data_IF_201209350925
#
_entry.id   IF_201209350925
#
_cell.length_a   1.000
_cell.length_b   1.000
_cell.length_c   1.000
_cell.angle_alpha   90.00
_cell.angle_beta   90.00
_cell.angle_gamma   90.00
#
_symmetry.space_group_name_H-M   'P 1'
#
loop_
_entity.id
_entity.type
_entity.pdbx_description
1 polymer ?
#
# COMPACT_ATOMS: atom_id res chain seq x y z
N UNK A 1 15.61 6.38 18.29
CA UNK A 1 16.14 4.81 18.07
C UNK A 1 15.26 3.93 18.10
N UNK A 2 14.76 3.48 19.56
CA UNK A 2 13.75 1.84 19.34
C UNK A 2 12.07 2.52 19.27
N UNK A 3 12.15 4.05 19.03
CA UNK A 3 10.12 4.76 18.69
C UNK A 3 10.26 4.50 17.46
N UNK A 4 12.06 4.69 16.11
CA UNK A 4 12.30 4.74 15.06
C UNK A 4 11.74 3.29 14.57
N UNK A 5 12.11 2.04 15.44
CA UNK A 5 12.41 0.83 14.28
C UNK A 5 10.91 0.36 14.32
N UNK A 6 10.23 0.83 15.55
CA UNK A 6 8.55 0.19 16.11
C UNK A 6 7.94 0.99 14.62
N UNK A 7 8.10 2.35 14.70
CA UNK A 7 7.27 3.15 13.57
C UNK A 7 7.73 2.77 12.15
N UNK A 8 8.52 2.34 12.13
CA UNK A 8 8.87 2.30 10.65
C UNK A 8 8.48 0.07 10.16
N UNK A 9 8.46 -0.45 10.98
CA UNK A 9 8.01 -1.66 11.15
C UNK A 9 5.83 -1.51 10.95
N UNK A 10 5.90 -0.71 11.82
CA UNK A 10 4.55 0.00 11.35
C UNK A 10 3.76 -0.02 10.60
N UNK A 11 4.87 0.98 10.02
CA UNK A 11 4.23 1.53 8.65
C UNK A 11 4.09 0.64 7.64
N UNK A 12 4.93 -0.27 7.30
CA UNK A 12 4.96 -1.37 5.91
C UNK A 12 4.16 -2.21 6.37
N UNK A 13 3.58 -2.30 7.65
CA UNK A 13 2.37 -3.45 7.72
C UNK A 13 1.19 -2.70 7.86
N UNK A 14 0.71 -1.71 7.92
CA UNK A 14 0.37 -0.57 7.77
C UNK A 14 -0.07 -0.37 6.02
N UNK A 15 0.68 0.00 5.31
CA UNK A 15 0.89 0.08 4.24
C UNK A 15 0.11 -1.59 3.27
N UNK A 16 0.84 -2.51 3.88
CA UNK A 16 0.12 -3.81 3.12
C UNK A 16 -1.09 -3.71 3.93
N UNK A 17 -1.48 -3.48 4.72
CA UNK A 17 -2.70 -3.72 4.76
C UNK A 17 -3.96 -2.91 4.29
N UNK A 18 -2.96 -1.71 4.12
CA UNK A 18 -4.10 -0.59 2.88
C UNK A 18 -3.95 -0.61 1.52
N UNK A 19 -2.85 -1.31 1.24
CA UNK A 19 -2.68 -1.68 -0.50
C UNK A 19 -4.06 -2.84 -0.93
N UNK A 20 -3.93 -3.88 0.36
CA UNK A 20 -4.61 -5.25 0.23
C UNK A 20 -6.08 -4.63 0.45
N UNK A 21 -6.58 -3.74 1.34
CA UNK A 21 -7.88 -3.52 1.39
C UNK A 21 -8.40 -2.33 0.18
N UNK A 22 -7.68 -1.42 -0.29
CA UNK A 22 -7.78 -1.01 -1.75
C UNK A 22 -8.11 -2.02 -3.14
N UNK A 23 -7.47 -3.07 -3.22
CA UNK A 23 -7.53 -3.97 -3.87
C UNK A 23 -8.80 -4.75 -3.76
N UNK A 24 -9.13 -5.07 -2.65
CA UNK A 24 -10.03 -5.60 -1.83
C UNK A 24 -11.35 -5.09 -2.40
N UNK A 25 -11.43 -3.66 -1.96
CA UNK A 25 -12.62 -2.79 -2.32
C UNK A 25 -12.85 -3.13 -3.58
N UNK A 26 -12.10 -2.16 -4.66
CA UNK A 26 -12.30 -2.74 -5.45
C UNK A 26 -12.84 -3.96 -6.57
N UNK A 27 -11.99 -4.95 -6.31
CA UNK A 27 -12.55 -6.23 -6.50
C UNK A 27 -13.58 -6.37 -6.17
N UNK A 28 -14.30 -6.05 -5.08
CA UNK A 28 -15.79 -6.12 -4.30
C UNK A 28 -16.59 -5.81 -5.70
N UNK A 29 -16.46 -4.24 -5.51
CA UNK A 29 -17.39 -3.37 -5.96
C UNK A 29 -17.45 -4.33 -8.13
N UNK A 30 -16.53 -4.81 -8.38
CA UNK A 30 -16.57 -4.83 -9.81
C UNK A 30 -17.41 -6.27 -10.20
N UNK A 31 -17.27 -7.06 -8.34
CA UNK A 31 -18.45 -8.23 -8.45
C UNK A 31 -19.51 -8.02 -8.49
N UNK A 32 -19.78 -7.31 -7.68
CA UNK A 32 -20.94 -6.27 -7.32
C UNK A 32 -21.99 -6.13 -8.75
N UNK A 33 -21.41 -5.03 -9.18
CA UNK A 33 -21.38 -5.00 -10.48
C UNK A 33 -21.84 -5.44 -12.09
N UNK A 34 -21.11 -6.84 -12.13
CA UNK A 34 -21.19 -7.93 -12.83
C UNK A 34 -22.08 -8.68 -12.39
N UNK A 35 -22.30 -9.52 -11.35
CA UNK A 35 -23.95 -9.49 -10.60
C UNK A 35 -24.93 -8.93 -11.13
N UNK A 36 -25.05 -8.09 -11.06
CA UNK A 36 -26.24 -7.20 -10.93
C UNK A 36 -26.60 -6.67 -12.88
N UNK A 37 -25.29 -6.31 -13.71
CA UNK A 37 -25.37 -5.90 -14.90
C UNK A 37 -24.83 -6.51 -15.99
N UNK A 38 -24.24 -7.84 -15.79
CA UNK A 38 -23.80 -8.59 -16.87
C UNK A 38 -24.27 -9.65 -17.61
N UNK A 39 -24.93 -10.45 -18.07
CA UNK A 39 -25.62 -11.32 -18.43
C UNK A 39 -24.50 -12.38 -18.70
N UNK A 40 -24.38 -13.61 -17.47
CA UNK A 40 -23.02 -14.61 -17.73
C UNK A 40 -23.44 -15.71 -18.38
N UNK A 41 -25.02 -15.77 -19.29
CA UNK A 41 -24.77 -16.92 -20.11
C UNK A 41 -24.39 -16.34 -21.72
N UNK A 42 -24.05 -15.19 -21.64
CA UNK A 42 -23.67 -15.29 -23.41
C UNK A 42 -22.33 -15.51 -23.36
N UNK A 43 -22.18 -15.77 -25.01
CA UNK A 43 -21.18 -16.31 -24.97
C UNK A 43 -19.90 -15.09 -25.18
N UNK A 44 -19.55 -14.04 -24.69
CA UNK A 44 -18.55 -12.61 -24.84
C UNK A 44 -19.47 -12.00 -24.43
N UNK A 45 -18.95 -11.00 -23.34
CA UNK A 45 -19.01 -9.70 -23.16
C UNK A 45 -18.87 -8.61 -24.10
N UNK A 46 -20.13 -7.76 -23.63
CA UNK A 46 -20.39 -6.65 -24.43
C UNK A 46 -19.24 -5.79 -24.13
N UNK A 47 -18.60 -5.19 -25.30
CA UNK A 47 -17.65 -3.71 -24.94
C UNK A 47 -17.91 -2.99 -23.85
N UNK A 48 -19.18 -2.11 -24.09
CA UNK A 48 -19.61 -1.79 -23.19
C UNK A 48 -19.77 -1.72 -21.41
N UNK A 49 -20.07 -2.99 -21.66
CA UNK A 49 -20.00 -3.97 -20.33
C UNK A 49 -18.66 -4.08 -19.28
N UNK A 50 -17.74 -4.19 -20.65
CA UNK A 50 -16.08 -4.31 -20.15
C UNK A 50 -15.36 -3.08 -20.00
N UNK A 51 -16.04 -1.98 -20.45
CA UNK A 51 -15.72 -0.71 -20.20
C UNK A 51 -15.66 0.46 -18.87
N UNK A 52 -17.25 -0.37 -18.64
CA UNK A 52 -17.83 0.24 -17.06
C UNK A 52 -17.03 -0.55 -15.71
N UNK A 53 -17.08 -1.71 -15.86
CA UNK A 53 -15.55 -2.62 -15.49
C UNK A 53 -14.52 -1.86 -14.97
N UNK A 54 -13.99 -1.44 -16.11
CA UNK A 54 -12.61 -1.12 -16.48
C UNK A 54 -12.84 0.35 -15.38
N UNK A 55 -13.44 1.35 -15.82
CA UNK A 55 -14.10 2.08 -14.91
C UNK A 55 -14.06 2.51 -13.61
N UNK A 56 -15.21 1.40 -13.28
CA UNK A 56 -14.64 1.02 -11.59
C UNK A 56 -13.42 1.09 -11.51
N UNK A 57 -12.63 -0.83 -12.02
CA UNK A 57 -11.89 -0.67 -11.05
C UNK A 57 -10.73 0.83 -11.49
N UNK A 58 -10.59 1.55 -11.79
CA UNK A 58 -9.75 2.71 -12.27
C UNK A 58 -10.05 3.64 -11.07
N UNK A 59 -11.44 3.78 -10.82
CA UNK A 59 -11.57 5.26 -10.02
C UNK A 59 -11.27 4.77 -8.23
N UNK A 60 -11.50 3.24 -8.15
CA UNK A 60 -11.09 2.59 -6.92
C UNK A 60 -9.43 2.79 -6.46
N UNK A 61 -8.61 2.09 -7.83
CA UNK A 61 -7.44 2.04 -7.81
C UNK A 61 -6.69 3.55 -7.33
N UNK A 62 -7.19 4.34 -8.26
CA UNK A 62 -6.69 5.47 -8.40
C UNK A 62 -7.36 6.51 -6.44
N UNK A 63 -8.35 6.31 -6.22
CA UNK A 63 -8.64 6.65 -5.19
C UNK A 63 -7.77 5.92 -3.61
N UNK A 64 -7.54 4.93 -3.89
CA UNK A 64 -6.88 4.14 -2.86
C UNK A 64 -5.26 4.27 -2.95
N UNK A 65 -4.57 4.72 -4.07
CA UNK A 65 -3.38 5.36 -4.64
C UNK A 65 -3.26 6.13 -3.93
N UNK A 66 -3.79 7.28 -3.99
CA UNK A 66 -3.90 8.92 -3.56
C UNK A 66 -3.79 9.06 -1.76
N UNK A 67 -4.96 8.11 -0.96
CA UNK A 67 -4.81 8.18 0.00
C UNK A 67 -3.40 7.14 0.54
N UNK A 68 -2.97 6.63 -0.10
CA UNK A 68 -1.96 5.45 0.48
C UNK A 68 -0.52 6.65 0.60
N UNK A 69 -0.31 7.24 -0.80
CA UNK A 69 0.69 8.20 -1.19
C UNK A 69 0.70 9.53 -0.51
N UNK A 70 -0.16 9.82 0.12
CA UNK A 70 -0.19 10.98 0.97
C UNK A 70 0.16 10.77 2.27
N UNK A 71 -0.30 9.00 3.11
CA UNK A 71 0.03 9.14 3.87
C UNK A 71 1.40 8.56 4.03
N UNK A 72 2.26 7.81 3.38
CA UNK A 72 3.84 8.12 3.23
C UNK A 72 4.69 9.19 3.43
N UNK A 73 4.01 10.02 2.34
CA UNK A 73 4.63 11.27 1.98
C UNK A 73 4.51 12.44 2.94
N UNK A 74 3.31 12.42 4.04
CA UNK A 74 2.88 13.32 4.94
C UNK A 74 4.24 12.91 6.57
N UNK A 75 3.71 11.30 6.20
CA UNK A 75 4.17 10.52 7.67
C UNK A 75 6.39 10.56 7.44
N UNK A 76 6.62 10.58 6.20
CA UNK A 76 7.88 10.42 6.32
C UNK A 76 8.60 11.82 6.64
N UNK A 77 8.07 13.14 5.63
CA UNK A 77 8.18 14.28 5.88
C UNK A 77 8.37 14.69 7.62
N UNK A 78 7.18 14.46 8.02
CA UNK A 78 7.05 14.77 9.67
C UNK A 78 8.06 14.32 10.23
N UNK A 79 8.53 12.57 10.24
CA UNK A 79 9.38 11.91 10.93
C UNK A 79 11.00 12.69 10.57
N UNK A 80 10.96 13.17 9.28
CA UNK A 80 12.68 13.67 9.57
C UNK A 80 12.48 15.13 10.24
N UNK A 81 11.19 16.04 9.81
CA UNK A 81 11.30 17.02 11.10
C UNK A 81 11.40 17.02 12.28
N UNK A 82 10.69 15.91 12.95
CA UNK A 82 10.79 15.89 14.43
C UNK A 82 11.91 15.68 14.95
N UNK A 83 12.74 14.18 14.49
CA UNK A 83 14.40 14.26 15.22
C UNK A 83 14.48 13.18 14.27
N UNK A 84 16.07 13.82 13.36
CA UNK A 84 16.98 13.39 12.47
C UNK A 84 17.51 11.68 13.24
N UNK A 85 17.47 11.26 14.40
CA UNK A 85 18.37 10.37 14.71
C UNK A 85 17.19 9.24 14.81
N UNK A 86 15.81 9.80 15.12
CA UNK A 86 14.43 9.06 14.86
C UNK A 86 14.29 8.72 13.66
N UNK A 87 14.20 9.60 12.32
CA UNK A 87 13.91 9.73 11.09
C UNK A 87 15.44 8.45 10.41
N UNK A 88 16.47 8.38 10.57
CA UNK A 88 17.11 7.43 10.21
C UNK A 88 17.00 6.01 10.69
N UNK A 89 17.00 5.97 12.13
CA UNK A 89 15.99 4.42 12.94
C UNK A 89 14.54 4.13 11.53
N UNK A 90 14.58 5.17 11.85
CA UNK A 90 12.96 4.84 10.64
C UNK A 90 13.16 4.45 9.35
N UNK A 91 14.36 4.57 8.56
CA UNK A 91 14.46 4.35 7.56
C UNK A 91 15.51 3.46 7.53
N UNK A 92 16.02 2.74 8.31
CA UNK A 92 16.69 1.31 8.36
C UNK A 92 15.35 0.39 8.63
N UNK A 93 14.73 0.52 9.49
CA UNK A 93 13.52 -0.13 9.64
C UNK A 93 12.53 -0.22 8.41
N UNK A 94 12.12 0.35 8.04
CA UNK A 94 11.08 0.57 6.63
C UNK A 94 12.07 -0.32 5.85
N UNK A 95 13.51 -0.46 5.74
CA UNK A 95 14.06 -1.11 4.77
C UNK A 95 14.18 -2.75 5.15
N UNK A 96 14.68 -3.09 5.90
CA UNK A 96 14.42 -4.30 7.05
C UNK A 96 12.98 -5.16 6.76
N UNK A 97 12.10 -4.31 7.68
CA UNK A 97 10.77 -5.23 7.15
C UNK A 97 9.93 -5.33 5.83
N UNK A 98 10.46 -4.09 5.08
CA UNK A 98 9.60 -4.21 3.98
C UNK A 98 10.34 -4.88 3.07
N UNK A 99 12.08 -4.79 2.98
CA UNK A 99 12.52 -6.19 2.12
C UNK A 99 11.68 -7.28 3.04
N UNK A 100 11.69 -7.75 3.93
CA UNK A 100 11.83 -9.21 3.94
C UNK A 100 10.30 -9.66 3.85
N UNK A 101 9.12 -8.25 4.04
CA UNK A 101 7.70 -8.53 3.78
C UNK A 101 7.77 -8.43 2.37
N UNK A 102 8.39 -8.00 1.28
CA UNK A 102 8.37 -8.31 -0.06
C UNK A 102 8.21 -8.98 -0.77
N UNK A 103 9.19 -10.01 -0.18
CA UNK A 103 9.95 -11.22 -0.76
C UNK A 103 8.80 -12.24 -0.37
N UNK A 104 8.42 -11.79 0.99
CA UNK A 104 7.31 -13.00 1.48
C UNK A 104 5.92 -12.86 0.72
N UNK A 105 5.37 -11.88 0.34
CA UNK A 105 4.09 -12.00 0.03
C UNK A 105 4.34 -12.06 -1.57
N UNK A 106 5.46 -11.97 -2.17
CA UNK A 106 5.77 -11.77 -3.63
C UNK A 106 5.85 -13.91 -3.92
N UNK A 107 6.70 -14.67 -3.10
CA UNK A 107 6.83 -15.94 -2.89
C UNK A 107 5.69 -16.31 -2.56
N UNK A 108 4.85 -16.50 -1.60
CA UNK A 108 3.42 -16.62 -1.42
C UNK A 108 2.05 -16.63 -2.23
N UNK A 109 2.44 -15.13 -2.68
CA UNK A 109 1.57 -15.32 -3.77
C UNK A 109 1.80 -16.12 -5.23
N UNK A 110 3.18 -16.20 -5.26
CA UNK A 110 3.76 -16.80 -6.83
C UNK A 110 3.23 -18.39 -6.73
N UNK A 111 3.75 -18.78 -5.06
CA UNK A 111 3.66 -20.46 -5.20
C UNK A 111 2.07 -20.62 -5.38
N UNK A 112 0.49 -19.71 -4.70
CA UNK A 112 -0.29 -19.66 -5.21
C UNK A 112 -0.78 -19.70 -6.45
N UNK A 113 -0.42 -19.00 -7.48
CA UNK A 113 -0.48 -19.26 -9.17
C UNK A 113 -0.01 -20.46 -9.59
N UNK A 114 1.16 -20.53 -9.00
CA UNK A 114 2.08 -21.71 -9.74
C UNK A 114 1.22 -23.43 -9.51
N UNK A 115 0.31 -23.10 -7.98
CA UNK A 115 0.07 -24.29 -7.68
C UNK A 115 -1.49 -24.48 -8.40
N UNK A 116 -1.93 -23.59 -8.58
CA UNK A 116 -3.14 -23.18 -9.66
C UNK A 116 -3.23 -23.86 -10.80
N UNK A 117 -1.88 -23.65 -11.45
CA UNK A 117 -1.30 -23.52 -13.11
C UNK A 117 -1.01 -25.25 -12.94
N UNK A 118 -0.50 -25.90 -11.90
CA UNK A 118 -0.11 -27.63 -11.95
C UNK A 118 -1.34 -28.37 -11.66
N UNK A 119 -2.39 -27.60 -10.95
CA UNK A 119 -3.67 -28.11 -11.69
C UNK A 119 -4.45 -27.76 -12.51
N UNK A 120 -4.73 -27.60 -13.44
CA UNK A 120 -4.72 -26.41 -14.76
C UNK A 120 -4.24 -27.37 -15.93
N UNK A 121 -3.23 -27.38 -15.76
CA UNK A 121 -2.25 -27.80 -16.93
C UNK A 121 -1.82 -29.32 -16.94
N UNK A 122 -0.92 -29.78 -15.53
CA UNK A 122 -0.69 -30.45 -15.64
C UNK A 122 -1.19 -32.13 -14.80
N UNK A 123 -2.34 -32.18 -14.19
CA UNK A 123 -3.14 -32.47 -13.66
C UNK A 123 -4.14 -32.59 -14.68
N UNK A 124 -4.53 -32.04 -15.37
CA UNK A 124 -6.34 -31.56 -15.70
C UNK A 124 -7.04 -31.78 -15.19
N UNK A 125 -7.36 -31.11 -13.66
CA UNK A 125 -8.37 -31.12 -12.78
C UNK A 125 -9.40 -29.61 -13.40
N UNK A 126 -9.46 -29.33 -13.69
CA UNK A 126 -10.14 -28.09 -14.25
C UNK A 126 -11.93 -28.45 -13.56
N UNK A 127 -12.59 -27.22 -13.23
CA UNK A 127 -13.96 -27.77 -12.43
C UNK A 127 -13.93 -28.91 -11.55
N UNK A 128 -12.81 -29.17 -10.39
CA UNK A 128 -12.86 -30.12 -9.87
C UNK A 128 -12.80 -29.33 -8.84
N UNK A 129 -13.23 -29.67 -7.25
CA UNK A 129 -13.42 -28.72 -6.33
C UNK A 129 -11.59 -29.19 -5.87
N UNK A 130 -10.73 -29.52 -5.94
CA UNK A 130 -9.37 -29.07 -6.32
C UNK A 130 -9.03 -27.61 -7.13
N UNK A 131 -9.65 -27.47 -7.93
CA UNK A 131 -9.28 -26.53 -8.92
C UNK A 131 -9.86 -25.12 -7.89
N UNK A 132 -11.08 -25.07 -7.82
CA UNK A 132 -11.99 -24.02 -7.19
C UNK A 132 -10.90 -23.95 -6.01
N UNK A 133 -9.99 -24.81 -4.83
CA UNK A 133 -10.05 -24.39 -3.83
C UNK A 133 -8.33 -23.32 -4.12
N UNK A 134 -7.60 -24.21 -5.00
CA UNK A 134 -6.49 -23.16 -5.57
C UNK A 134 -7.19 -21.87 -6.34
N UNK A 135 -7.58 -21.76 -7.23
CA UNK A 135 -8.70 -20.39 -7.39
C UNK A 135 -8.73 -19.26 -5.93
N UNK A 136 -9.15 -20.15 -4.94
CA UNK A 136 -9.59 -19.31 -4.06
C UNK A 136 -7.97 -18.84 -3.51
N UNK A 137 -6.53 -19.46 -3.28
CA UNK A 137 -5.40 -19.32 -2.95
C UNK A 137 -5.06 -18.21 -3.86
N UNK A 138 -5.54 -18.22 -5.24
CA UNK A 138 -4.60 -17.27 -6.49
C UNK A 138 -5.64 -16.14 -5.85
N UNK A 139 -6.54 -15.82 -5.69
CA UNK A 139 -7.37 -14.66 -5.64
C UNK A 139 -7.02 -13.99 -4.22
N UNK A 140 -6.40 -14.54 -3.16
CA UNK A 140 -5.98 -14.61 -1.81
C UNK A 140 -4.30 -13.79 -2.08
N UNK A 141 -3.73 -14.64 -3.17
CA UNK A 141 -2.38 -14.28 -3.46
C UNK A 141 -2.21 -12.74 -4.64
N UNK A 142 -3.25 -12.59 -5.69
CA UNK A 142 -3.15 -11.07 -6.41
C UNK A 142 -2.49 -9.91 -5.77
N UNK A 143 -3.28 -9.96 -4.33
CA UNK A 143 -3.00 -8.65 -4.24
C UNK A 143 -1.61 -8.74 -3.55
N UNK A 144 -0.89 -9.69 -3.15
CA UNK A 144 0.09 -9.93 -2.39
C UNK A 144 1.46 -9.60 -3.50
N UNK A 145 1.40 -10.33 -4.31
CA UNK A 145 2.49 -10.99 -5.80
C UNK A 145 1.93 -9.67 -6.91
N UNK A 146 0.97 -8.88 -6.73
CA UNK A 146 0.74 -8.02 -7.87
C UNK A 146 0.83 -6.16 -7.47
N UNK A 147 0.43 -6.00 -6.44
CA UNK A 147 0.20 -5.17 -5.86
C UNK A 147 1.01 -4.85 -4.69
N UNK A 148 0.98 -5.07 -3.54
CA UNK A 148 1.64 -4.95 -1.97
C UNK A 148 3.09 -5.17 -2.21
N UNK A 149 3.87 -6.35 -2.94
CA UNK A 149 4.89 -6.86 -2.43
C UNK A 149 5.87 -6.01 -3.68
N UNK A 150 5.26 -5.59 -4.67
CA UNK A 150 5.74 -4.71 -6.08
C UNK A 150 6.27 -3.30 -5.21
N UNK A 151 5.08 -2.87 -4.71
CA UNK A 151 5.28 -1.52 -4.58
C UNK A 151 5.97 -1.14 -3.02
N UNK A 152 6.37 -1.85 -2.10
CA UNK A 152 7.29 -1.65 -1.48
C UNK A 152 8.61 -0.88 -1.56
N UNK A 153 9.16 -1.60 -2.76
CA UNK A 153 10.45 -1.09 -2.73
C UNK A 153 10.30 0.66 -3.06
N UNK A 154 9.67 1.10 -4.68
CA UNK A 154 9.83 2.00 -4.49
C UNK A 154 8.88 3.54 -3.09
N UNK A 155 8.46 2.53 -2.03
CA UNK A 155 8.30 2.90 -1.19
C UNK A 155 9.43 3.25 -0.14
N UNK A 156 10.06 2.53 -0.58
CA UNK A 156 11.15 2.22 0.07
C UNK A 156 12.51 3.40 -0.03
N UNK A 157 12.15 3.42 -1.32
CA UNK A 157 13.12 4.47 -2.03
C UNK A 157 12.49 5.71 -1.72
N UNK A 158 11.81 5.63 -2.25
CA UNK A 158 11.07 7.61 -2.34
C UNK A 158 11.21 7.71 -0.56
N UNK A 159 10.79 6.88 0.33
CA UNK A 159 10.83 7.49 1.88
C UNK A 159 12.63 7.98 2.11
N UNK A 160 13.76 7.16 1.85
CA UNK A 160 14.76 7.34 1.89
C UNK A 160 15.23 8.95 0.99
N UNK A 161 14.82 9.04 -0.33
CA UNK A 161 15.36 9.91 -1.39
C UNK A 161 14.78 11.68 -0.52
N UNK A 162 12.84 11.60 -0.43
CA UNK A 162 12.63 12.67 0.06
C UNK A 162 12.93 12.62 1.55
N UNK A 163 12.96 11.87 2.16
CA UNK A 163 13.36 11.82 3.93
C UNK A 163 14.82 12.27 4.25
N UNK A 164 15.94 12.03 3.29
CA UNK A 164 17.01 12.94 3.64
C UNK A 164 17.18 14.10 3.16
N UNK A 165 16.42 13.99 2.51
CA UNK A 165 16.19 15.89 1.77
C UNK A 165 15.58 16.27 2.72
N UNK A 166 14.48 16.07 3.69
CA UNK A 166 13.99 16.81 4.50
C UNK A 166 14.91 16.63 5.62
N UNK A 167 15.13 15.70 6.54
CA UNK A 167 16.25 15.68 6.96
C UNK A 167 17.40 16.77 7.13
N UNK A 168 17.72 17.14 6.09
CA UNK A 168 18.70 18.05 5.93
C UNK A 168 18.26 19.79 6.56
N UNK A 169 17.02 19.97 5.43
CA UNK A 169 16.52 20.87 5.65
C UNK A 169 16.25 21.54 7.48
N UNK A 170 15.65 20.11 7.75
CA UNK A 170 15.25 20.04 9.27
C UNK A 170 16.61 20.83 10.32
N UNK A 171 17.87 20.15 9.89
CA UNK A 171 19.17 20.34 10.65
C UNK A 171 19.16 21.76 10.50
N UNK A 172 19.58 21.96 9.27
CA UNK A 172 19.61 23.43 8.82
C UNK A 172 18.63 24.36 9.50
N UNK A 173 17.68 24.50 9.77
CA UNK A 173 16.37 25.20 10.42
C UNK A 173 17.02 25.05 11.94
N UNK A 174 17.29 23.91 12.33
CA UNK A 174 17.49 23.69 13.97
C UNK A 174 18.79 24.72 14.12
N UNK A 175 20.05 24.69 13.48
CA UNK A 175 21.23 25.56 13.63
C UNK A 175 21.00 26.99 13.25
N UNK A 176 20.25 26.96 12.37
CA UNK A 176 19.85 28.74 12.02
C UNK A 176 19.21 29.64 13.32
N UNK A 177 18.45 28.60 13.78
CA UNK A 177 17.16 28.73 15.25
C UNK A 177 18.26 29.51 16.10
N UNK A 178 19.29 28.39 16.30
CA UNK A 178 20.42 28.44 17.26
C UNK A 178 20.99 29.10 17.06
N UNK A 179 21.82 29.96 15.65
CA UNK A 179 22.52 30.80 15.94
C UNK A 179 22.13 32.03 15.54
N UNK A 180 20.51 32.46 15.13
CA UNK A 180 19.67 33.71 15.15
C UNK A 180 18.78 33.85 16.51
N UNK A 181 19.38 33.20 17.64
CA UNK A 181 18.13 33.36 18.65
C UNK A 181 16.55 32.90 17.96
N UNK A 182 16.17 32.59 17.22
CA UNK A 182 15.06 32.58 16.76
C UNK A 182 14.27 30.98 16.76
N UNK A 183 12.96 31.28 16.42
CA UNK A 183 11.98 30.17 16.64
C UNK A 183 12.30 28.66 15.84
N UNK A 184 12.66 27.84 16.29
CA UNK A 184 12.65 26.29 15.66
C UNK A 184 11.01 25.98 14.99
N UNK A 185 10.88 26.21 13.71
CA UNK A 185 9.71 26.17 13.15
C UNK A 185 9.55 24.26 12.69
N UNK A 186 10.90 23.56 12.83
CA UNK A 186 10.63 21.91 12.06
C UNK A 186 9.54 21.48 12.94
N UNK A 187 9.46 21.65 14.11
CA UNK A 187 8.55 20.87 15.10
C UNK A 187 6.95 20.90 14.42
N UNK A 188 6.88 22.38 14.01
CA UNK A 188 5.80 22.88 13.89
C UNK A 188 4.96 22.00 12.66
N UNK A 189 5.89 22.43 11.60
CA UNK A 189 6.01 21.85 10.32
C UNK A 189 5.67 19.69 10.39
N UNK A 190 6.29 19.39 11.01
CA UNK A 190 6.35 18.21 11.78
C UNK A 190 4.98 17.77 12.09
N UNK A 191 4.42 18.60 12.95
CA UNK A 191 3.00 18.52 13.56
C UNK A 191 2.16 18.43 12.90
N UNK A 192 2.26 19.51 11.15
CA UNK A 192 1.02 19.93 10.52
C UNK A 192 1.37 18.87 10.05
N UNK A 193 2.04 17.92 9.08
CA UNK A 193 2.12 16.96 8.55
C UNK A 193 1.73 15.80 9.07
N UNK A 194 2.57 15.71 10.46
CA UNK A 194 1.97 14.21 11.24
C UNK A 194 0.22 14.20 11.17
N UNK A 195 -0.52 15.33 11.28
CA UNK A 195 -1.71 15.14 11.56
C UNK A 195 -2.56 14.96 10.29
N UNK A 196 -1.60 15.41 9.28
CA UNK A 196 -2.10 15.52 7.87
C UNK A 196 -2.05 13.63 7.74
N UNK A 197 -0.83 13.40 7.75
CA UNK A 197 -0.69 11.63 7.83
C UNK A 197 -1.30 10.83 8.41
N UNK A 198 -1.95 11.50 9.86
CA UNK A 198 -2.72 10.82 10.64
C UNK A 198 -4.30 10.50 9.99
N UNK A 199 -4.82 11.99 8.90
CA UNK A 199 -5.75 11.83 8.54
C UNK A 199 -6.26 10.85 7.24
N UNK A 200 -5.14 11.28 6.71
CA UNK A 200 -4.51 9.74 5.25
C UNK A 200 -5.20 8.28 5.97
N UNK A 201 -4.04 8.48 7.07
CA UNK A 201 -4.16 6.79 7.76
C UNK A 201 -5.65 6.52 8.03
N UNK A 202 -6.46 7.49 8.72
CA UNK A 202 -8.23 7.07 8.89
C UNK A 202 -8.85 6.77 7.13
N UNK A 203 -8.45 7.72 6.54
CA UNK A 203 -9.09 7.63 5.25
C UNK A 203 -9.16 6.47 4.54
N UNK A 204 -7.62 5.92 4.32
CA UNK A 204 -7.20 4.79 4.19
C UNK A 204 -7.87 3.56 4.09
N UNK A 205 -8.28 3.27 5.47
CA UNK A 205 -8.89 2.21 5.82
C UNK A 205 -10.64 2.54 5.92
N UNK A 206 -11.13 3.59 6.55
CA UNK A 206 -12.41 3.82 6.87
C UNK A 206 -13.03 4.46 6.05
N UNK A 207 -12.66 5.35 4.94
CA UNK A 207 -13.12 5.49 3.74
C UNK A 207 -13.19 4.47 2.67
N UNK A 208 -12.46 3.53 2.55
CA UNK A 208 -12.63 2.88 1.48
C UNK A 208 -13.23 1.74 1.78
N UNK A 209 -13.68 1.66 3.64
CA UNK A 209 -14.44 0.22 3.94
C UNK A 209 -15.78 0.00 2.93
N UNK A 210 -16.16 -1.36 2.58
CA UNK A 210 -17.52 -2.10 1.84
C UNK A 210 -18.60 -1.57 2.83
N UNK A 211 -19.30 -0.38 2.67
CA UNK A 211 -20.98 -0.49 3.28
C UNK A 211 -21.40 -1.30 2.78
N UNK A 212 -22.02 -2.34 3.84
CA UNK A 212 -22.64 -3.73 3.81
C UNK A 212 -24.22 -3.12 3.41
#
# INVERSE_FOLDING_TARGET
>A
VIIGFITGGAVIFWFTGASIQAVTTGAYRAVEFIKKHINLDKKEADIQDSKDVVKICTKYAQKGMWNIFAVIFSLTLAFAFFDPNFFVSYLISIAVFGLFQAIYMADAGGAWDNAKKVVEVDLGEKNTPLHEATIVGDTVGDPYKDTSSVSLNPIIKFSTLFGLLAAEISIEMILHAKDTGGTNYAPIIGGILFVIGLFFVYRSFYGMRIKK
#
